data_IF_626957360549
#
_entry.id   IF_626957360549
#
_cell.length_a   1.000
_cell.length_b   1.000
_cell.length_c   1.000
_cell.angle_alpha   90.00
_cell.angle_beta   90.00
_cell.angle_gamma   90.00
#
_symmetry.space_group_name_H-M   'P 1'
#
loop_
_entity.id
_entity.type
_entity.pdbx_description
1 polymer ?
#
# COMPACT_ATOMS: atom_id res chain seq x y z
N UNK A 1 -2.25 -24.97 -66.91
CA UNK A 1 -2.24 -24.84 -65.42
C UNK A 1 -1.97 -23.56 -64.48
N UNK A 2 -2.87 -23.22 -63.91
CA UNK A 2 -2.89 -21.76 -63.41
C UNK A 2 -3.11 -22.10 -62.15
N UNK A 3 -2.43 -22.47 -60.71
CA UNK A 3 -2.83 -22.35 -59.54
C UNK A 3 -3.33 -21.44 -58.61
N UNK A 4 -4.42 -21.06 -58.23
CA UNK A 4 -5.04 -19.91 -57.15
C UNK A 4 -4.79 -20.35 -55.74
N UNK A 5 -3.84 -19.16 -55.54
CA UNK A 5 -3.07 -19.13 -54.31
C UNK A 5 -3.98 -18.60 -53.54
N UNK A 6 -4.84 -19.26 -52.48
CA UNK A 6 -5.65 -19.15 -51.23
C UNK A 6 -4.96 -17.92 -50.19
N UNK A 7 -4.75 -16.53 -50.61
CA UNK A 7 -4.36 -15.73 -49.50
C UNK A 7 -4.98 -15.90 -47.72
N UNK A 8 -4.37 -17.18 -47.30
CA UNK A 8 -4.58 -17.12 -45.65
C UNK A 8 -4.94 -15.63 -45.15
N UNK A 9 -5.86 -15.48 -44.83
CA UNK A 9 -5.68 -14.02 -43.78
C UNK A 9 -5.57 -14.63 -42.51
N UNK A 10 -4.71 -13.68 -42.01
CA UNK A 10 -4.00 -13.17 -40.33
C UNK A 10 -5.26 -12.76 -39.99
N UNK A 11 -6.43 -13.45 -40.10
CA UNK A 11 -7.07 -13.44 -39.03
C UNK A 11 -7.06 -13.97 -37.66
N UNK A 12 -6.38 -14.75 -36.92
CA UNK A 12 -6.14 -15.40 -36.28
C UNK A 12 -5.41 -14.41 -34.84
N UNK A 13 -4.97 -13.37 -35.13
CA UNK A 13 -4.45 -12.24 -34.01
C UNK A 13 -5.44 -11.61 -33.19
N UNK A 14 -6.51 -11.18 -33.86
CA UNK A 14 -8.01 -10.53 -33.90
C UNK A 14 -8.65 -10.65 -32.84
N UNK A 15 -8.70 -12.21 -32.22
CA UNK A 15 -9.68 -12.76 -31.84
C UNK A 15 -9.29 -12.76 -30.24
N UNK A 16 -7.56 -13.36 -30.03
CA UNK A 16 -7.46 -13.13 -28.77
C UNK A 16 -7.39 -11.83 -28.47
N UNK A 17 -6.37 -11.01 -29.12
CA UNK A 17 -6.49 -9.85 -28.42
C UNK A 17 -7.55 -9.00 -28.06
N UNK A 18 -8.87 -9.35 -28.72
CA UNK A 18 -10.00 -8.72 -28.10
C UNK A 18 -10.76 -9.46 -26.66
N UNK A 19 -10.23 -10.82 -26.84
CA UNK A 19 -10.33 -11.33 -25.31
C UNK A 19 -9.90 -10.85 -24.42
N UNK A 20 -8.22 -10.47 -24.63
CA UNK A 20 -7.43 -10.21 -23.43
C UNK A 20 -7.78 -8.99 -22.86
N UNK A 21 -8.05 -7.74 -23.86
CA UNK A 21 -8.81 -6.61 -23.85
C UNK A 21 -9.94 -6.46 -23.06
N UNK A 22 -11.45 -7.46 -23.31
CA UNK A 22 -12.33 -7.45 -22.42
C UNK A 22 -12.07 -8.12 -21.32
N UNK A 23 -11.00 -8.77 -20.92
CA UNK A 23 -10.73 -9.34 -19.53
C UNK A 23 -10.03 -8.22 -18.67
N UNK A 24 -9.08 -7.58 -19.93
CA UNK A 24 -8.46 -6.44 -18.81
C UNK A 24 -9.65 -5.15 -18.72
N UNK A 25 -10.50 -4.91 -19.26
CA UNK A 25 -11.25 -3.44 -19.19
C UNK A 25 -12.50 -4.26 -17.44
N UNK A 26 -12.40 -5.43 -18.07
CA UNK A 26 -13.39 -6.44 -16.83
C UNK A 26 -12.79 -6.18 -15.16
N UNK A 27 -11.26 -6.47 -15.60
CA UNK A 27 -10.16 -6.22 -14.25
C UNK A 27 -10.33 -4.43 -13.74
N UNK A 28 -9.80 -4.13 -14.69
CA UNK A 28 -10.07 -2.40 -14.22
C UNK A 28 -10.86 -1.95 -13.53
N UNK A 29 -12.78 -2.45 -14.21
CA UNK A 29 -13.96 -2.35 -13.54
C UNK A 29 -14.15 -2.36 -12.18
N UNK A 30 -13.49 -3.63 -11.55
CA UNK A 30 -13.45 -4.09 -10.97
C UNK A 30 -12.73 -3.53 -9.72
N UNK A 31 -11.62 -2.93 -9.55
CA UNK A 31 -10.56 -1.81 -9.25
C UNK A 31 -11.57 -0.50 -9.17
N UNK A 32 -12.51 0.03 -10.01
CA UNK A 32 -12.98 1.01 -9.82
C UNK A 32 -13.99 0.57 -9.25
N UNK A 33 -14.52 -0.43 -9.37
CA UNK A 33 -15.99 -0.88 -8.16
C UNK A 33 -15.17 -1.02 -6.75
N UNK A 34 -14.33 -1.42 -6.80
CA UNK A 34 -13.76 -1.80 -4.95
C UNK A 34 -13.54 0.03 -5.05
N UNK A 35 -13.50 1.03 -5.49
CA UNK A 35 -12.95 2.08 -4.63
C UNK A 35 -13.81 3.19 -4.20
N UNK A 36 -15.24 2.77 -5.12
CA UNK A 36 -16.61 2.98 -4.46
C UNK A 36 -17.08 2.99 -3.68
N UNK A 37 -17.43 0.55 -3.49
CA UNK A 37 -18.17 0.63 -2.37
C UNK A 37 -16.95 0.72 -1.10
N UNK A 38 -15.34 0.68 -1.40
CA UNK A 38 -15.03 1.17 0.10
C UNK A 38 -15.16 2.18 0.66
N UNK A 39 -14.97 3.50 0.12
CA UNK A 39 -15.92 4.52 0.36
C UNK A 39 -17.38 4.67 0.80
N UNK A 40 -17.89 4.05 0.45
CA UNK A 40 -19.70 3.76 0.67
C UNK A 40 -19.86 2.65 2.12
N UNK A 41 -19.19 1.69 2.44
CA UNK A 41 -19.42 0.40 3.22
C UNK A 41 -18.77 0.10 4.12
N UNK A 42 -17.41 0.65 3.76
CA UNK A 42 -16.34 0.39 4.70
C UNK A 42 -15.73 -1.07 4.47
N UNK A 43 -15.79 -0.88 3.56
CA UNK A 43 -14.42 -2.15 2.43
C UNK A 43 -15.06 -3.37 3.19
N UNK A 44 -15.03 -4.70 2.12
CA UNK A 44 -15.22 -5.98 1.97
C UNK A 44 -13.32 -6.57 2.21
N UNK A 45 -13.74 -7.41 3.25
CA UNK A 45 -12.00 -8.14 3.35
C UNK A 45 -11.80 -8.87 2.36
N UNK A 46 -10.44 -8.98 1.71
CA UNK A 46 -10.08 -9.68 0.21
C UNK A 46 -10.57 -11.20 0.31
N UNK A 47 -10.56 -11.75 1.15
CA UNK A 47 -11.00 -12.79 1.68
C UNK A 47 -12.41 -13.42 0.90
N UNK A 48 -13.45 -12.27 1.05
CA UNK A 48 -14.76 -12.44 1.06
C UNK A 48 -15.00 -11.98 -0.87
N UNK A 49 -13.61 -11.16 -1.21
CA UNK A 49 -13.96 -10.75 -2.42
C UNK A 49 -13.38 -11.86 -3.57
N UNK A 50 -12.47 -13.05 -2.97
CA UNK A 50 -11.33 -13.94 -4.04
C UNK A 50 -12.73 -15.56 -3.54
N UNK A 51 -13.34 -15.32 -2.57
CA UNK A 51 -14.78 -16.28 -2.54
C UNK A 51 -15.68 -16.11 -3.51
N UNK A 52 -16.13 -15.07 -4.03
CA UNK A 52 -17.08 -14.93 -4.50
C UNK A 52 -16.21 -14.98 -5.89
N UNK A 53 -15.25 -14.51 -6.17
CA UNK A 53 -14.54 -14.76 -7.72
C UNK A 53 -14.55 -16.09 -8.21
N UNK A 54 -13.68 -17.06 -6.87
CA UNK A 54 -14.20 -18.70 -7.09
C UNK A 54 -15.96 -19.02 -7.07
N UNK A 55 -16.57 -18.85 -6.45
CA UNK A 55 -18.32 -19.56 -6.74
C UNK A 55 -18.22 -19.05 -8.13
N UNK A 56 -17.99 -17.83 -8.54
CA UNK A 56 -18.37 -17.41 -10.12
C UNK A 56 -17.76 -17.81 -11.06
N UNK A 57 -16.35 -18.51 -11.06
CA UNK A 57 -15.95 -19.41 -11.98
C UNK A 57 -16.65 -21.18 -11.24
N UNK A 58 -16.87 -21.25 -10.58
CA UNK A 58 -17.74 -22.50 -10.21
C UNK A 58 -18.92 -22.55 -10.93
N UNK A 59 -19.69 -21.23 -10.68
CA UNK A 59 -20.79 -21.68 -11.68
C UNK A 59 -20.82 -21.35 -13.33
N UNK A 60 -19.57 -20.44 -13.85
CA UNK A 60 -19.20 -20.58 -15.15
C UNK A 60 -19.13 -21.95 -15.90
N UNK A 61 -18.30 -22.72 -15.31
CA UNK A 61 -18.37 -24.19 -15.25
C UNK A 61 -20.02 -25.08 -15.94
N UNK A 62 -20.70 -24.36 -15.16
CA UNK A 62 -21.81 -25.34 -14.90
C UNK A 62 -22.85 -24.73 -16.25
N UNK A 63 -22.80 -23.37 -16.89
CA UNK A 63 -23.56 -22.27 -17.22
C UNK A 63 -22.86 -22.93 -18.74
N UNK A 64 -24.09 -22.49 -19.70
CA UNK A 64 -23.64 -22.42 -21.72
C UNK A 64 -23.91 -21.18 -21.92
N UNK A 65 -23.28 -20.98 -23.28
CA UNK A 65 -23.54 -20.31 -24.35
C UNK A 65 -23.54 -18.80 -23.41
N UNK A 66 -24.16 -17.58 -23.50
CA UNK A 66 -23.68 -16.42 -23.16
C UNK A 66 -23.55 -16.21 -21.55
N UNK A 67 -24.22 -17.03 -20.59
CA UNK A 67 -24.24 -17.03 -19.33
C UNK A 67 -23.04 -17.53 -18.66
N UNK A 68 -22.37 -18.35 -19.40
CA UNK A 68 -21.09 -18.64 -19.08
C UNK A 68 -19.64 -17.21 -19.37
N UNK A 69 -20.36 -16.69 -20.99
CA UNK A 69 -19.10 -15.54 -20.53
C UNK A 69 -19.89 -14.44 -19.54
N UNK A 70 -20.79 -13.75 -19.34
CA UNK A 70 -21.18 -12.96 -18.02
C UNK A 70 -20.49 -13.56 -17.11
N UNK A 71 -20.63 -14.71 -16.28
CA UNK A 71 -20.00 -15.52 -15.12
C UNK A 71 -18.86 -15.27 -15.33
N UNK A 72 -17.81 -15.60 -16.01
CA UNK A 72 -16.07 -15.77 -16.93
C UNK A 72 -16.07 -13.60 -16.64
N UNK A 73 -16.56 -12.40 -16.68
CA UNK A 73 -16.22 -11.28 -16.76
C UNK A 73 -17.09 -11.04 -15.60
N UNK A 74 -17.80 -11.44 -14.59
CA UNK A 74 -18.09 -11.01 -12.85
C UNK A 74 -16.78 -11.65 -12.37
N UNK A 75 -16.27 -12.91 -12.41
CA UNK A 75 -15.43 -13.39 -12.05
C UNK A 75 -13.87 -12.69 -11.72
N UNK A 76 -13.72 -12.16 -13.20
CA UNK A 76 -12.35 -11.40 -13.53
C UNK A 76 -12.78 -9.97 -13.28
N UNK A 77 -14.07 -9.01 -12.77
CA UNK A 77 -14.18 -7.73 -11.64
C UNK A 77 -14.42 -8.00 -10.49
N UNK A 78 -14.44 -9.00 -10.20
CA UNK A 78 -14.36 -9.43 -8.42
C UNK A 78 -13.11 -9.62 -8.22
N UNK A 79 -12.65 -10.71 -8.97
CA UNK A 79 -10.84 -10.53 -8.36
C UNK A 79 -10.16 -9.46 -8.87
N UNK A 80 -10.35 -8.58 -9.60
CA UNK A 80 -9.86 -6.96 -9.56
C UNK A 80 -10.07 -6.39 -7.90
N UNK A 81 -11.23 -6.39 -7.89
CA UNK A 81 -11.50 -5.98 -6.26
C UNK A 81 -10.74 -6.48 -5.18
N UNK A 82 -10.59 -7.73 -5.39
CA UNK A 82 -10.07 -8.63 -4.46
C UNK A 82 -8.10 -8.55 -5.07
N UNK A 83 -7.80 -8.13 -5.73
CA UNK A 83 -6.60 -7.71 -5.77
C UNK A 83 -6.10 -6.71 -4.88
N UNK A 84 -7.19 -5.42 -5.38
CA UNK A 84 -6.94 -3.92 -5.01
C UNK A 84 -7.15 -4.11 -3.56
N UNK A 85 -8.12 -4.87 -3.08
CA UNK A 85 -8.09 -4.69 -1.48
C UNK A 85 -7.12 -5.45 -1.14
N UNK A 86 -6.08 -6.40 -1.63
CA UNK A 86 -5.09 -7.31 -0.72
C UNK A 86 -4.03 -6.48 -1.46
N UNK A 87 -3.51 -5.31 -1.93
CA UNK A 87 -2.64 -4.49 -2.29
C UNK A 87 -2.75 -3.46 -1.61
N UNK A 88 -3.85 -2.64 -1.80
CA UNK A 88 -3.91 -1.36 -0.92
C UNK A 88 -4.51 -1.25 0.62
N UNK A 89 -5.47 -1.50 0.84
CA UNK A 89 -6.04 -2.41 2.14
C UNK A 89 -5.01 -3.16 3.19
N UNK A 90 -5.04 -4.46 2.40
CA UNK A 90 -4.86 -5.45 3.72
C UNK A 90 -3.17 -4.99 3.45
N UNK A 91 -2.33 -5.06 2.28
CA UNK A 91 -0.49 -4.85 2.10
C UNK A 91 -0.45 -3.56 3.29
N UNK A 92 -1.20 -2.32 3.68
CA UNK A 92 -0.77 -1.47 4.61
C UNK A 92 -1.10 -2.23 5.50
N UNK A 93 -2.40 -2.53 5.62
CA UNK A 93 -2.27 -3.57 7.40
C UNK A 93 -1.27 -4.63 7.93
N UNK A 94 -0.88 -5.17 6.73
CA UNK A 94 0.46 -6.43 7.10
C UNK A 94 1.60 -5.19 7.69
N UNK A 95 2.19 -3.95 6.66
CA UNK A 95 2.65 -3.28 7.36
C UNK A 95 1.97 -2.50 8.23
N UNK A 96 1.83 -2.69 9.04
CA UNK A 96 1.32 -1.90 10.36
C UNK A 96 1.78 -0.83 10.98
N UNK A 97 3.21 -0.01 10.09
CA UNK A 97 3.34 0.97 10.14
C UNK A 97 2.27 2.38 9.94
N UNK A 98 1.09 2.03 8.91
CA UNK A 98 -0.08 3.03 8.80
C UNK A 98 -1.31 2.57 9.89
N UNK A 99 -1.43 2.11 10.93
CA UNK A 99 -2.57 2.09 11.44
C UNK A 99 -2.30 2.99 12.51
N UNK A 100 -1.41 3.72 12.85
CA UNK A 100 -2.28 5.02 13.04
C UNK A 100 -2.44 5.73 11.44
N UNK A 101 -3.53 5.10 11.20
CA UNK A 101 -4.43 6.56 10.66
C UNK A 101 -4.14 7.66 11.48
N UNK A 102 -4.18 8.22 10.26
CA UNK A 102 -4.33 9.80 10.75
C UNK A 102 -5.74 10.14 10.68
N UNK A 103 -6.33 9.56 12.48
CA UNK A 103 -7.71 9.28 12.99
C UNK A 103 -7.61 11.36 13.62
N UNK A 104 -7.94 12.14 12.86
CA UNK A 104 -8.25 13.42 12.78
C UNK A 104 -7.03 14.18 13.00
N UNK A 105 -6.81 15.35 12.29
CA UNK A 105 -6.00 16.30 11.92
C UNK A 105 -5.54 16.58 13.61
N UNK A 106 -6.77 16.52 14.26
CA UNK A 106 -6.44 17.63 15.91
C UNK A 106 -5.20 16.06 16.78
N UNK A 107 -5.59 15.14 15.79
CA UNK A 107 -4.23 14.16 16.21
C UNK A 107 -2.54 14.41 16.09
N UNK A 108 -2.26 15.40 15.83
CA UNK A 108 -1.06 15.12 15.12
C UNK A 108 -0.09 16.11 15.82
N UNK A 109 -0.23 16.06 17.85
CA UNK A 109 -0.13 15.86 18.62
C UNK A 109 -0.03 14.96 19.68
N UNK A 110 -0.78 13.24 19.36
CA UNK A 110 -0.91 12.70 20.57
C UNK A 110 0.85 11.75 20.65
N UNK A 111 0.90 11.72 22.39
CA UNK A 111 1.81 10.96 22.60
C UNK A 111 1.81 9.69 22.22
N UNK A 112 2.79 9.08 21.87
CA UNK A 112 2.68 7.45 21.40
C UNK A 112 4.24 7.17 21.99
N UNK A 113 3.56 5.97 22.78
CA UNK A 113 4.71 4.87 22.75
C UNK A 113 4.76 3.43 21.76
N UNK A 114 6.24 3.49 21.78
CA UNK A 114 6.25 2.72 20.78
C UNK A 114 7.94 1.70 21.14
N UNK A 115 7.70 0.32 20.98
CA UNK A 115 8.38 -0.65 20.99
C UNK A 115 8.95 -1.05 19.77
N UNK A 116 10.04 -2.04 19.93
CA UNK A 116 10.68 -1.96 18.47
C UNK A 116 12.45 -2.41 18.35
N UNK A 117 12.83 -2.89 17.47
CA UNK A 117 14.41 -2.71 17.10
C UNK A 117 14.78 -1.78 16.44
N UNK A 118 15.99 -1.55 16.91
CA UNK A 118 16.73 -0.18 15.70
C UNK A 118 17.47 -1.02 14.87
N UNK A 119 17.04 -0.82 13.74
CA UNK A 119 17.50 -1.60 12.48
C UNK A 119 18.86 -0.62 11.90
N UNK A 120 19.06 0.78 12.70
CA UNK A 120 20.53 1.49 12.56
C UNK A 120 20.98 2.17 13.76
N UNK A 121 21.87 1.77 13.41
CA UNK A 121 22.51 2.82 14.94
C UNK A 121 22.12 4.57 14.60
N UNK A 122 21.75 4.87 15.41
CA UNK A 122 21.73 6.86 15.34
C UNK A 122 22.49 7.51 14.73
N UNK A 123 21.95 8.14 13.68
CA UNK A 123 23.38 9.04 12.87
C UNK A 123 22.82 10.41 13.09
N UNK A 124 24.20 11.34 13.25
CA UNK A 124 23.36 12.89 13.45
C UNK A 124 22.91 13.54 12.58
N UNK A 125 21.52 13.90 12.27
CA UNK A 125 21.00 15.30 11.21
C UNK A 125 22.14 15.47 10.87
N UNK A 126 22.86 15.29 9.83
CA UNK A 126 23.85 16.57 9.27
C UNK A 126 23.40 17.62 9.33
N UNK A 127 24.54 18.60 9.78
CA UNK A 127 23.73 20.15 9.51
C UNK A 127 24.03 20.61 8.28
N UNK A 128 22.69 21.11 7.97
CA UNK A 128 22.51 21.18 6.27
C UNK A 128 23.64 22.50 5.80
N UNK A 129 24.62 22.11 5.35
CA UNK A 129 25.40 23.11 4.35
C UNK A 129 24.78 23.75 3.25
N UNK A 130 25.00 24.90 3.33
CA UNK A 130 24.70 25.28 1.57
C UNK A 130 23.20 26.81 2.02
N UNK A 131 23.39 27.39 1.07
CA UNK A 131 22.87 28.31 0.51
C UNK A 131 20.95 28.40 0.81
N UNK A 132 20.80 26.83 0.85
CA UNK A 132 19.38 26.62 1.23
C UNK A 132 18.64 26.32 1.94
N UNK A 133 20.02 26.05 3.28
CA UNK A 133 19.55 25.49 4.45
C UNK A 133 18.48 26.13 5.63
N UNK A 134 18.30 27.82 5.17
CA UNK A 134 17.58 28.29 5.49
C UNK A 134 16.39 28.20 5.53
N UNK A 135 16.16 27.28 4.21
CA UNK A 135 14.29 27.64 3.42
C UNK A 135 13.74 26.46 4.31
N UNK A 136 14.26 25.03 4.32
CA UNK A 136 13.93 23.96 4.92
C UNK A 136 13.67 23.65 6.15
N UNK A 137 12.36 24.07 6.44
CA UNK A 137 11.66 23.85 8.03
C UNK A 137 11.52 22.57 8.57
N UNK A 138 12.58 21.83 8.33
CA UNK A 138 12.77 20.21 8.90
C UNK A 138 14.80 20.15 8.96
N UNK A 139 14.61 20.02 10.27
CA UNK A 139 16.21 19.55 10.40
C UNK A 139 16.61 20.67 11.75
N UNK A 140 16.66 20.68 12.50
CA UNK A 140 16.97 20.92 14.00
C UNK A 140 18.48 20.21 13.83
N UNK A 141 19.33 20.19 15.00
CA UNK A 141 20.23 19.88 15.38
C UNK A 141 19.64 18.03 15.84
N UNK A 142 20.02 16.77 16.14
CA UNK A 142 19.95 15.90 16.40
C UNK A 142 20.01 14.57 15.94
N UNK A 143 19.34 13.82 15.87
CA UNK A 143 19.89 12.15 15.83
C UNK A 143 18.69 11.78 15.63
N UNK A 144 18.96 10.55 14.10
CA UNK A 144 17.70 9.65 13.33
C UNK A 144 18.58 8.57 13.12
N UNK A 145 17.86 7.36 13.30
CA UNK A 145 17.54 6.27 13.37
C UNK A 145 16.49 5.16 12.93
N UNK A 146 16.13 3.98 12.12
CA UNK A 146 15.12 3.56 11.71
C UNK A 146 14.62 2.11 12.68
N UNK A 147 13.36 1.99 13.17
CA UNK A 147 12.67 1.29 14.25
C UNK A 147 11.99 0.52 13.76
N UNK A 148 12.38 -0.91 13.74
CA UNK A 148 11.11 -2.02 13.28
C UNK A 148 10.00 -1.72 14.41
N UNK A 149 8.98 -1.55 14.42
CA UNK A 149 7.97 -1.16 15.27
C UNK A 149 7.32 -2.74 15.51
N UNK A 150 7.59 -3.36 16.89
CA UNK A 150 6.96 -4.32 17.28
C UNK A 150 5.42 -4.23 18.39
N UNK A 151 5.24 -3.18 18.83
CA UNK A 151 4.12 -2.90 19.58
C UNK A 151 4.07 -1.09 19.51
N UNK A 152 2.58 -0.87 19.84
CA UNK A 152 2.45 0.73 19.54
C UNK A 152 0.78 0.60 21.13
N UNK A 153 1.78 1.71 21.79
CA UNK A 153 0.46 1.81 22.68
C UNK A 153 0.08 3.30 22.67
N UNK A 154 -1.16 3.46 22.76
CA UNK A 154 -1.42 4.61 22.70
C UNK A 154 -2.38 5.23 23.88
N UNK A 155 -3.33 6.01 24.08
CA UNK A 155 -4.24 6.30 25.18
C UNK A 155 -5.22 5.27 24.91
N UNK A 156 -5.69 4.80 24.33
CA UNK A 156 -6.31 3.61 23.65
C UNK A 156 -6.20 2.36 23.87
N UNK A 157 -4.79 1.96 24.60
CA UNK A 157 -3.86 1.00 24.82
C UNK A 157 -2.87 0.10 24.14
N UNK A 158 -2.51 -1.00 24.50
CA UNK A 158 -1.50 -1.57 23.58
C UNK A 158 -2.14 -2.30 22.08
N UNK A 159 -1.64 -2.51 21.21
CA UNK A 159 -1.80 -2.45 20.28
C UNK A 159 -0.44 -3.62 19.01
N UNK A 160 -0.41 -4.64 19.16
CA UNK A 160 0.57 -5.18 17.80
C UNK A 160 0.46 -4.60 16.93
N UNK A 161 1.74 -4.24 16.63
CA UNK A 161 1.62 -3.21 14.77
C UNK A 161 3.40 -3.49 14.55
N UNK A 162 3.05 -3.51 13.21
CA UNK A 162 4.34 -3.86 12.37
C UNK A 162 4.61 -3.00 11.28
N UNK A 163 5.91 -2.68 11.93
CA UNK A 163 6.66 -1.28 10.65
C UNK A 163 7.80 -0.73 11.02
N UNK A 164 8.28 -0.02 9.88
CA UNK A 164 9.73 0.73 10.27
C UNK A 164 9.01 2.40 10.17
N UNK A 165 9.30 3.00 11.05
CA UNK A 165 9.32 4.40 11.86
C UNK A 165 10.63 5.24 11.22
N UNK A 166 11.06 5.99 11.18
CA UNK A 166 11.81 7.09 10.98
C UNK A 166 11.76 7.69 12.36
N UNK A 167 13.04 7.41 13.71
CA UNK A 167 12.94 8.35 14.88
C UNK A 167 13.58 9.41 14.46
N UNK A 168 13.37 10.73 15.27
CA UNK A 168 13.81 11.92 15.08
C UNK A 168 14.14 12.24 16.61
N UNK A 169 15.56 12.29 17.36
CA UNK A 169 15.65 12.59 18.82
C UNK A 169 16.43 13.62 18.92
N UNK A 170 16.18 15.11 19.84
CA UNK A 170 17.11 15.70 19.12
C UNK A 170 18.31 16.04 20.10
N UNK A 171 18.07 15.29 21.52
CA UNK A 171 20.13 15.18 21.70
C UNK A 171 20.01 14.15 22.77
N UNK A 172 21.15 13.78 23.17
CA UNK A 172 21.26 12.52 23.73
C UNK A 172 21.16 11.17 23.76
N UNK A 173 21.13 10.42 22.22
CA UNK A 173 21.39 9.06 21.68
C UNK A 173 22.97 8.51 21.79
N UNK A 174 23.69 9.33 21.87
CA UNK A 174 24.95 9.08 21.69
C UNK A 174 25.61 7.90 22.63
N UNK A 175 25.79 6.88 21.86
CA UNK A 175 26.51 5.69 22.58
C UNK A 175 25.26 4.71 23.55
N UNK A 176 24.04 5.29 23.30
CA UNK A 176 22.76 4.41 24.15
C UNK A 176 22.08 3.56 23.33
N UNK A 177 21.83 3.65 21.93
CA UNK A 177 21.08 2.70 21.49
C UNK A 177 22.34 2.63 19.88
N UNK A 178 22.02 1.16 19.46
CA UNK A 178 22.49 0.53 18.57
C UNK A 178 22.19 -0.45 17.61
N UNK A 179 21.99 -0.72 16.48
CA UNK A 179 21.66 -1.55 15.25
C UNK A 179 21.20 -3.02 16.27
N UNK A 180 20.16 -3.58 16.12
CA UNK A 180 19.85 -4.68 16.82
C UNK A 180 19.32 -4.71 18.25
N UNK A 181 19.09 -3.55 18.78
CA UNK A 181 18.93 -3.04 20.31
C UNK A 181 17.24 -2.86 20.45
N UNK A 182 16.62 -3.46 21.33
CA UNK A 182 15.11 -3.42 22.14
C UNK A 182 15.11 -2.32 22.67
N UNK A 183 14.44 -1.25 22.36
CA UNK A 183 14.04 0.25 22.35
C UNK A 183 12.74 0.52 22.69
N UNK A 184 12.40 1.36 23.60
CA UNK A 184 10.95 1.57 23.83
C UNK A 184 11.11 3.19 24.09
N UNK A 185 10.31 3.88 23.49
CA UNK A 185 10.32 5.33 23.14
C UNK A 185 8.88 5.81 23.22
N UNK A 186 8.65 6.68 23.92
CA UNK A 186 7.77 7.71 24.08
C UNK A 186 7.76 8.39 23.34
N UNK A 187 7.03 9.26 22.18
CA UNK A 187 6.82 10.47 21.47
C UNK A 187 6.24 11.18 20.67
N UNK A 188 6.37 12.18 19.91
CA UNK A 188 5.31 12.48 19.07
C UNK A 188 5.22 11.87 17.49
N UNK A 189 3.98 11.56 17.37
CA UNK A 189 3.88 11.37 15.68
C UNK A 189 3.86 12.23 14.66
N UNK A 190 4.20 11.94 14.07
CA UNK A 190 4.04 12.75 12.88
C UNK A 190 3.39 12.28 11.45
N UNK A 191 2.79 11.78 10.65
CA UNK A 191 2.37 11.48 9.68
C UNK A 191 3.19 12.33 8.26
N UNK A 192 3.51 10.41 7.61
CA UNK A 192 4.31 11.49 6.18
C UNK A 192 3.74 12.22 5.76
N UNK A 193 4.05 13.79 5.43
CA UNK A 193 3.46 14.92 4.00
C UNK A 193 2.89 13.88 2.81
N UNK A 194 2.09 14.31 2.92
CA UNK A 194 1.55 13.79 1.33
C UNK A 194 2.56 14.09 0.18
N UNK A 195 2.76 13.38 -0.92
CA UNK A 195 4.25 13.97 -2.02
C UNK A 195 3.24 15.19 -2.86
N UNK A 196 4.85 16.19 -2.50
CA UNK A 196 4.05 17.31 -3.36
C UNK A 196 4.13 17.37 -4.50
N UNK A 197 4.49 16.05 -5.34
CA UNK A 197 4.13 16.18 -6.87
C UNK A 197 3.40 14.15 -7.43
N UNK A 198 2.35 14.78 -7.79
CA UNK A 198 1.74 13.43 -8.10
C UNK A 198 2.57 12.81 -9.02
N UNK A 199 2.84 11.68 -9.34
CA UNK A 199 3.22 10.76 -9.68
C UNK A 199 4.88 11.05 -10.24
N UNK A 200 5.56 11.27 -8.76
CA UNK A 200 6.89 11.46 -9.01
C UNK A 200 7.25 10.29 -7.43
N UNK A 201 8.33 9.45 -7.22
CA UNK A 201 8.81 8.88 -5.96
C UNK A 201 9.34 9.91 -5.36
N UNK A 202 8.33 10.04 -4.15
CA UNK A 202 9.25 11.55 -3.45
C UNK A 202 10.55 10.63 -2.94
N UNK A 203 11.32 11.58 -3.28
CA UNK A 203 12.60 11.93 -3.12
C UNK A 203 12.88 12.40 -1.68
N UNK A 204 12.07 13.43 -0.76
CA UNK A 204 11.92 13.44 0.45
C UNK A 204 13.19 12.42 1.32
N UNK A 205 13.68 12.84 2.37
CA UNK A 205 14.45 11.90 3.17
C UNK A 205 13.64 11.56 4.49
N UNK A 206 12.77 10.14 4.09
CA UNK A 206 11.54 10.05 4.85
C UNK A 206 12.11 10.00 6.17
#
# INVERSE_FOLDING_TARGET
MGGAGTSQSDSGHSGAALRAWTALGCFALGVVLWRWFGSAYGGAPAAAWLALACLALVFSGLLRGVSCKLCLGLAVVVCGAGWATLRIDEGVSRTGAMHLRVADPATERRLIEIEGVALQTPSPIGERRGAMAGFLRFGGEGERFSLRIESLRGDDGGRDSSGVVRVFVGEGLEGRVRAGDRVRLAGRFRPPEPPLNPGQRDSRPL
#
